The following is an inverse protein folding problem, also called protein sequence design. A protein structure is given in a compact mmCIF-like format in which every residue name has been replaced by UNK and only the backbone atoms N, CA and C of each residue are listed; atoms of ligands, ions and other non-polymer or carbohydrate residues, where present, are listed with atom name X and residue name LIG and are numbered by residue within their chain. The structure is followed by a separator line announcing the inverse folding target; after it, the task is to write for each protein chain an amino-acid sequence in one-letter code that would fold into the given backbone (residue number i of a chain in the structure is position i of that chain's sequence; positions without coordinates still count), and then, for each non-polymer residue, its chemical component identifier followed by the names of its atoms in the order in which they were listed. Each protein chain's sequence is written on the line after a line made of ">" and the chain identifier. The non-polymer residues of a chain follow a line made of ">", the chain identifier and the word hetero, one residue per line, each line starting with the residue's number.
data_IF_621827177278
#
_entry.id   IF_621827177278
#
_cell.length_a   1.000
_cell.length_b   1.000
_cell.length_c   1.000
_cell.angle_alpha   90.00
_cell.angle_beta   90.00
_cell.angle_gamma   90.00
#
_symmetry.space_group_name_H-M   'P 1'
#
loop_
_entity.id
_entity.type
_entity.pdbx_description
1 polymer ?
#
# COMPACT_ATOMS: atom_id res chain seq x y z
N UNK A 1 8.06 3.94 -45.31
CA UNK A 1 8.99 2.42 -44.85
C UNK A 1 7.94 2.59 -43.99
N UNK A 2 7.78 0.91 -44.45
CA UNK A 2 6.73 0.19 -43.19
C UNK A 2 6.55 -0.65 -42.44
N UNK A 3 6.78 -0.63 -41.14
CA UNK A 3 7.40 -1.29 -40.02
C UNK A 3 5.82 -2.00 -40.04
N UNK A 4 6.48 -3.20 -40.55
CA UNK A 4 5.69 -4.75 -40.32
C UNK A 4 5.81 -4.88 -38.54
N UNK A 5 4.26 -4.29 -38.23
CA UNK A 5 4.33 -4.97 -36.68
C UNK A 5 4.26 -6.53 -36.70
N UNK A 6 5.25 -6.94 -36.48
CA UNK A 6 5.06 -8.51 -36.26
C UNK A 6 4.11 -8.24 -34.85
N UNK A 7 3.06 -9.48 -34.72
CA UNK A 7 2.68 -9.80 -32.69
C UNK A 7 3.48 -9.74 -32.51
N UNK A 8 3.55 -8.73 -31.09
CA UNK A 8 4.55 -9.63 -30.31
C UNK A 8 4.41 -10.48 -29.25
N UNK A 9 5.31 -11.43 -28.94
CA UNK A 9 4.31 -13.19 -28.46
C UNK A 9 4.45 -12.28 -26.78
N UNK A 10 3.25 -13.42 -26.48
CA UNK A 10 2.93 -13.26 -24.73
C UNK A 10 3.50 -12.75 -23.79
N UNK A 11 4.92 -12.74 -23.93
CA UNK A 11 5.95 -13.15 -22.89
C UNK A 11 6.70 -11.54 -23.01
N UNK A 12 6.61 -10.81 -24.05
CA UNK A 12 7.65 -10.25 -24.12
C UNK A 12 6.85 -8.35 -23.79
N UNK A 13 5.56 -8.56 -23.96
CA UNK A 13 4.67 -7.37 -23.58
C UNK A 13 5.15 -7.07 -21.82
N UNK A 14 4.91 -8.32 -21.57
CA UNK A 14 4.70 -8.33 -19.62
C UNK A 14 5.76 -7.79 -19.62
N UNK A 15 7.46 -8.06 -19.99
CA UNK A 15 8.33 -7.49 -19.38
C UNK A 15 8.62 -6.15 -19.48
N UNK A 16 8.14 -5.55 -20.60
CA UNK A 16 8.02 -4.46 -20.95
C UNK A 16 7.13 -3.04 -19.98
N UNK A 17 5.97 -3.90 -19.77
CA UNK A 17 4.91 -3.06 -19.24
C UNK A 17 5.38 -3.01 -17.50
N UNK A 18 6.25 -4.44 -16.88
CA UNK A 18 7.17 -4.17 -15.71
C UNK A 18 8.01 -3.33 -15.13
N UNK A 19 8.95 -3.43 -16.71
CA UNK A 19 9.87 -2.34 -16.82
C UNK A 19 9.34 -0.93 -16.90
N UNK A 20 8.05 -0.32 -17.01
CA UNK A 20 7.66 0.57 -16.96
C UNK A 20 7.32 0.99 -16.04
N UNK A 21 6.39 -0.06 -14.87
CA UNK A 21 6.05 0.15 -13.87
C UNK A 21 7.06 0.32 -13.04
N UNK A 22 8.34 -0.65 -12.99
CA UNK A 22 9.41 -0.45 -12.36
C UNK A 22 10.58 0.40 -12.07
N UNK A 23 10.53 1.06 -13.39
CA UNK A 23 11.10 2.57 -13.56
C UNK A 23 10.55 3.60 -13.42
N UNK A 24 8.84 3.33 -12.98
CA UNK A 24 7.57 4.70 -12.36
C UNK A 24 7.46 4.88 -10.96
N UNK A 25 7.72 3.35 -10.36
CA UNK A 25 7.33 2.89 -9.07
C UNK A 25 7.99 2.20 -7.87
N UNK A 26 9.06 2.00 -8.68
CA UNK A 26 9.98 1.38 -7.82
C UNK A 26 10.60 1.87 -6.98
N UNK A 27 11.17 3.51 -6.69
CA UNK A 27 11.03 3.96 -5.62
C UNK A 27 10.03 4.41 -4.68
N UNK A 28 9.03 4.33 -4.55
CA UNK A 28 7.91 4.45 -4.11
C UNK A 28 7.49 2.59 -3.36
N UNK A 29 7.84 1.86 -4.15
CA UNK A 29 7.75 0.65 -3.61
C UNK A 29 8.93 0.12 -2.24
N UNK A 30 10.22 0.45 -2.71
CA UNK A 30 11.18 0.42 -2.25
C UNK A 30 10.88 1.23 -1.09
N UNK A 31 10.99 2.53 -0.76
CA UNK A 31 10.22 3.43 0.72
C UNK A 31 9.15 2.73 1.41
N UNK A 32 8.05 2.32 0.95
CA UNK A 32 7.31 1.49 1.97
C UNK A 32 7.98 0.24 2.43
N UNK A 33 8.33 -0.40 1.46
CA UNK A 33 9.69 -1.92 2.22
C UNK A 33 10.46 -1.23 3.05
N UNK A 34 11.09 -0.27 3.37
CA UNK A 34 12.13 0.40 4.03
C UNK A 34 10.98 0.90 4.80
N UNK A 35 9.90 1.35 4.89
CA UNK A 35 9.09 1.62 6.49
C UNK A 35 8.89 0.84 6.58
N UNK A 36 8.42 -0.01 6.58
CA UNK A 36 8.04 -1.41 7.05
C UNK A 36 9.11 -2.35 7.46
N UNK A 37 10.66 -2.54 6.80
CA UNK A 37 11.44 -3.38 7.55
C UNK A 37 12.78 -2.56 8.46
N UNK A 38 12.57 -1.21 8.22
CA UNK A 38 13.43 -0.22 8.93
C UNK A 38 14.93 -1.01 8.75
N UNK A 39 14.96 -1.77 7.98
CA UNK A 39 16.70 -1.70 7.01
C UNK A 39 16.30 -1.63 5.34
N UNK A 40 17.25 -0.43 5.16
CA UNK A 40 17.38 -0.38 3.59
C UNK A 40 18.01 -1.23 2.61
N UNK A 41 19.11 -2.14 2.95
CA UNK A 41 18.96 -3.43 2.16
C UNK A 41 18.05 -4.62 2.09
N UNK A 42 17.34 -4.67 2.58
CA UNK A 42 16.10 -5.80 2.92
C UNK A 42 14.77 -5.04 2.30
N UNK A 43 14.96 -3.65 2.40
CA UNK A 43 14.06 -3.24 1.63
C UNK A 43 14.45 -2.84 0.30
N UNK A 44 15.78 -3.07 -0.69
CA UNK A 44 15.87 -3.38 -1.63
C UNK A 44 15.67 -4.54 -2.34
N UNK A 45 16.09 -5.55 -1.34
CA UNK A 45 15.81 -7.26 -1.67
C UNK A 45 14.23 -7.30 -1.75
N UNK A 46 13.63 -6.99 -0.93
CA UNK A 46 12.00 -7.00 -0.78
C UNK A 46 11.01 -5.95 -1.89
N UNK A 47 11.99 -4.90 -2.19
CA UNK A 47 11.62 -4.50 -3.54
C UNK A 47 11.82 -5.19 -4.93
N UNK A 48 12.41 -6.00 -4.77
CA UNK A 48 13.14 -6.78 -5.98
C UNK A 48 12.35 -7.67 -6.39
N UNK A 49 12.03 -8.62 -4.97
CA UNK A 49 10.90 -9.78 -4.72
C UNK A 49 8.99 -9.47 -5.09
N UNK A 50 9.23 -8.06 -4.54
CA UNK A 50 8.11 -7.77 -5.38
C UNK A 50 7.47 -7.48 -6.50
N UNK A 51 8.33 -6.64 -7.42
CA UNK A 51 8.41 -7.00 -8.90
C UNK A 51 8.46 -8.01 -9.73
N UNK A 52 9.09 -9.47 -9.20
CA UNK A 52 8.86 -10.99 -9.19
C UNK A 52 7.64 -11.08 -9.48
N UNK A 53 7.29 -11.18 -7.77
CA UNK A 53 6.02 -11.32 -7.67
C UNK A 53 4.74 -11.18 -8.89
N UNK A 54 5.26 -9.80 -8.96
CA UNK A 54 4.21 -8.84 -9.78
C UNK A 54 4.04 -9.14 -11.28
N UNK A 55 5.34 -9.91 -11.88
CA UNK A 55 5.70 -10.66 -13.07
C UNK A 55 5.29 -11.94 -13.71
N UNK A 56 5.18 -12.88 -12.10
CA UNK A 56 4.28 -13.97 -11.85
C UNK A 56 3.01 -13.77 -11.78
N UNK A 57 1.98 -13.12 -11.53
CA UNK A 57 0.55 -12.73 -10.55
C UNK A 57 0.06 -11.71 -11.82
N UNK A 58 1.26 -11.19 -12.87
CA UNK A 58 -0.04 -9.79 -13.06
C UNK A 58 -1.34 -9.79 -13.56
N UNK A 59 -1.45 -10.89 -14.45
CA UNK A 59 -2.86 -11.65 -14.95
C UNK A 59 -3.90 -11.37 -13.76
N UNK A 60 -3.74 -10.97 -12.63
CA UNK A 60 -4.77 -11.16 -11.37
C UNK A 60 -5.22 -9.49 -11.40
N UNK A 61 -4.18 -8.72 -12.04
CA UNK A 61 -4.64 -7.14 -11.83
C UNK A 61 -6.12 -6.69 -12.98
N UNK A 62 -7.08 -6.64 -11.58
CA UNK A 62 -8.45 -6.35 -12.44
C UNK A 62 -8.59 -5.12 -13.04
N UNK A 63 -7.27 -3.86 -12.55
CA UNK A 63 -7.52 -2.66 -12.60
C UNK A 63 -8.27 -2.06 -12.03
N UNK A 64 -9.00 -2.46 -11.02
CA UNK A 64 -10.23 -1.95 -10.08
C UNK A 64 -9.19 -0.73 -9.17
N UNK A 65 -8.18 -0.82 -8.43
CA UNK A 65 -6.97 -0.32 -8.23
C UNK A 65 -6.12 0.43 -9.24
N UNK A 66 -5.15 1.43 -8.86
CA UNK A 66 -4.02 2.29 -9.62
C UNK A 66 -2.80 1.47 -9.27
N UNK A 67 -1.74 1.19 -10.39
CA UNK A 67 -1.09 0.03 -10.64
C UNK A 67 -0.35 0.15 -8.77
N UNK A 68 0.04 1.35 -8.38
CA UNK A 68 1.04 1.81 -7.23
C UNK A 68 0.44 1.28 -6.15
N UNK A 69 -1.11 1.64 -6.30
CA UNK A 69 -1.53 0.74 -4.95
C UNK A 69 -1.58 -0.76 -5.02
N UNK A 70 -1.73 -1.39 -5.98
CA UNK A 70 -1.98 -2.81 -6.21
C UNK A 70 -0.10 -3.18 -6.04
N UNK A 71 0.89 -2.65 -6.33
CA UNK A 71 2.32 -3.13 -6.03
C UNK A 71 2.46 -2.75 -4.19
N UNK A 72 1.92 -1.46 -3.49
CA UNK A 72 2.07 -1.38 -2.49
C UNK A 72 1.65 -2.17 -0.95
N UNK A 73 0.36 -3.31 -1.93
CA UNK A 73 -0.34 -3.93 -1.29
C UNK A 73 0.73 -5.22 -1.46
N UNK A 74 1.28 -5.67 -2.78
CA UNK A 74 1.91 -6.69 -2.85
C UNK A 74 2.93 -6.89 -1.38
N UNK A 75 3.91 -5.44 -1.72
CA UNK A 75 5.13 -4.58 -0.94
C UNK A 75 5.13 -5.04 0.61
N UNK A 76 3.53 -4.92 0.86
CA UNK A 76 3.07 -4.56 2.33
C UNK A 76 2.76 -5.93 3.11
N UNK A 77 2.28 -7.30 2.05
CA UNK A 77 1.86 -8.58 2.34
C UNK A 77 3.60 -9.07 2.40
N UNK A 78 4.42 -8.68 1.44
CA UNK A 78 5.46 -9.51 1.45
C UNK A 78 6.76 -9.25 2.42
N UNK A 79 6.42 -7.54 3.21
CA UNK A 79 7.16 -7.24 4.18
C UNK A 79 6.63 -7.61 5.52
N UNK A 80 5.32 -7.91 5.67
CA UNK A 80 4.35 -8.33 6.64
C UNK A 80 4.74 -9.82 6.79
N UNK A 81 5.21 -10.93 5.83
CA UNK A 81 5.13 -11.82 5.89
C UNK A 81 6.83 -12.53 6.41
N UNK A 82 7.94 -11.42 5.84
CA UNK A 82 9.23 -11.46 6.41
C UNK A 82 9.02 -11.50 7.75
N UNK A 83 8.13 -10.07 7.93
CA UNK A 83 8.19 -10.10 9.66
C UNK A 83 7.86 -11.14 10.65
N UNK A 84 6.79 -11.75 10.11
CA UNK A 84 6.07 -12.86 10.89
C UNK A 84 7.17 -14.19 11.18
N UNK A 85 7.77 -14.51 10.01
CA UNK A 85 9.08 -15.49 10.21
C UNK A 85 10.26 -15.52 10.80
N UNK A 86 10.14 -13.76 11.32
CA UNK A 86 10.90 -13.58 12.74
C UNK A 86 10.73 -13.53 13.98
N UNK A 87 9.28 -13.52 14.17
CA UNK A 87 8.46 -13.73 15.17
C UNK A 87 9.10 -12.16 16.08
N UNK A 88 8.74 -12.65 17.22
CA UNK A 88 8.20 -10.99 17.90
C UNK A 88 9.26 -10.18 18.07
N UNK A 89 10.49 -10.48 17.51
CA UNK A 89 11.51 -9.59 17.35
C UNK A 89 11.64 -8.38 16.90
N UNK A 90 10.92 -8.25 15.90
CA UNK A 90 10.31 -7.01 14.85
C UNK A 90 9.43 -6.02 15.87
N UNK A 91 8.32 -6.18 16.12
CA UNK A 91 7.59 -5.48 17.16
C UNK A 91 8.41 -4.98 17.58
N UNK A 92 9.52 -4.88 18.68
CA UNK A 92 10.22 -3.81 19.37
C UNK A 92 10.63 -2.40 17.95
N UNK A 93 10.95 -2.85 16.84
CA UNK A 93 11.38 -1.65 15.97
C UNK A 93 10.66 -0.39 15.48
N UNK A 94 9.16 -0.99 15.35
CA UNK A 94 8.24 0.59 15.32
C UNK A 94 8.02 0.94 16.53
N UNK A 95 8.31 0.56 18.13
CA UNK A 95 8.02 1.75 19.08
C UNK A 95 8.29 3.11 19.26
N UNK A 96 9.09 3.30 17.89
CA UNK A 96 10.13 4.39 17.73
C UNK A 96 10.14 5.25 16.32
N UNK A 97 8.90 5.41 15.85
CA UNK A 97 8.79 6.70 14.76
C UNK A 97 7.52 6.92 14.63
N UNK A 98 7.31 8.50 14.06
CA UNK A 98 6.05 8.89 13.93
C UNK A 98 6.54 10.31 12.99
N UNK A 99 6.74 9.91 11.72
CA UNK A 99 6.48 11.34 10.94
C UNK A 99 6.89 10.91 9.13
N UNK A 100 5.75 10.50 8.03
CA UNK A 100 5.69 11.26 7.22
C UNK A 100 4.59 10.56 6.53
N UNK A 101 3.87 11.53 5.64
CA UNK A 101 2.82 11.81 4.71
C UNK A 101 2.69 12.04 3.81
N UNK A 102 2.64 11.32 2.30
CA UNK A 102 2.52 12.19 0.63
C UNK A 102 1.40 11.28 -0.08
N UNK A 103 0.19 12.15 -0.78
CA UNK A 103 -1.10 11.71 -1.38
C UNK A 103 -0.54 11.04 -2.72
N UNK A 104 -1.97 10.78 -3.50
CA UNK A 104 -1.70 10.51 -4.55
C UNK A 104 -2.82 10.24 -5.68
N UNK A 105 -3.17 10.71 -6.79
CA UNK A 105 -4.38 11.31 -7.52
C UNK A 105 -4.80 10.00 -8.74
N UNK A 106 -6.25 10.38 -8.59
CA UNK A 106 -7.02 9.77 -10.42
C UNK A 106 -8.27 9.98 -10.29
N UNK A 107 -9.29 10.41 -11.67
CA UNK A 107 -10.05 9.58 -12.67
C UNK A 107 -11.40 9.98 -12.10
N UNK A 108 -12.65 10.15 -13.43
CA UNK A 108 -13.02 11.44 -12.24
C UNK A 108 -14.77 10.83 -11.62
N UNK A 109 -15.17 9.21 -11.73
CA UNK A 109 -15.82 9.63 -11.37
C UNK A 109 -15.66 8.47 -9.83
N UNK A 110 -14.43 7.92 -10.08
CA UNK A 110 -13.56 7.41 -8.74
C UNK A 110 -13.27 8.56 -8.08
N UNK A 111 -13.40 10.15 -8.56
CA UNK A 111 -13.01 10.77 -8.09
C UNK A 111 -14.16 11.60 -6.84
N UNK A 112 -15.24 11.33 -7.13
CA UNK A 112 -16.44 11.98 -6.17
C UNK A 112 -16.37 10.92 -4.78
N UNK A 113 -15.82 9.79 -5.23
CA UNK A 113 -15.86 8.68 -4.01
C UNK A 113 -14.22 9.10 -2.98
N UNK A 114 -13.30 9.17 -4.38
CA UNK A 114 -11.84 9.64 -3.53
C UNK A 114 -11.25 10.92 -2.75
N UNK A 115 -12.80 12.02 -3.39
CA UNK A 115 -12.83 13.32 -2.67
C UNK A 115 -13.67 13.14 -1.55
N UNK A 116 -14.64 12.40 -1.50
CA UNK A 116 -15.29 12.15 -0.42
C UNK A 116 -14.22 11.59 0.74
N UNK A 117 -13.62 10.05 0.31
CA UNK A 117 -13.01 9.44 1.61
C UNK A 117 -11.65 10.40 1.64
N UNK A 118 -11.42 11.14 0.61
CA UNK A 118 -9.77 12.09 0.90
C UNK A 118 -10.54 13.37 2.05
N UNK A 119 -11.39 14.04 1.94
CA UNK A 119 -12.33 14.70 2.95
C UNK A 119 -12.37 14.30 4.32
N UNK A 120 -13.24 13.05 4.41
CA UNK A 120 -13.34 12.11 6.06
C UNK A 120 -11.86 11.71 6.08
N UNK A 121 -10.93 11.35 5.69
CA UNK A 121 -9.06 11.87 5.40
C UNK A 121 -8.64 12.61 6.65
N UNK A 122 -9.35 13.87 6.00
CA UNK A 122 -9.13 15.28 6.50
C UNK A 122 -9.53 15.75 7.59
N UNK A 123 -10.78 14.77 8.25
CA UNK A 123 -11.00 15.37 8.93
C UNK A 123 -10.95 14.75 10.76
N UNK A 124 -9.56 13.33 10.34
CA UNK A 124 -8.68 13.21 11.66
C UNK A 124 -7.38 13.04 11.44
N UNK A 125 -6.44 13.10 12.90
CA UNK A 125 -5.52 13.05 12.97
C UNK A 125 -4.49 12.36 11.86
N UNK A 126 -3.41 12.79 12.02
CA UNK A 126 -2.24 12.03 11.43
C UNK A 126 -1.74 10.22 11.97
N UNK A 127 -2.58 9.93 12.71
CA UNK A 127 -2.29 8.36 13.14
C UNK A 127 -3.37 7.51 12.42
N UNK A 128 -4.76 7.85 12.65
CA UNK A 128 -5.79 7.93 12.86
C UNK A 128 -6.31 7.50 11.33
N UNK A 129 -5.64 8.80 9.89
CA UNK A 129 -5.58 8.20 8.93
C UNK A 129 -4.85 7.11 8.26
N UNK A 130 -3.76 7.06 9.16
CA UNK A 130 -2.41 5.77 9.01
C UNK A 130 -2.85 4.43 9.21
N UNK A 131 -4.09 4.34 10.45
CA UNK A 131 -4.11 3.16 11.01
C UNK A 131 -5.91 2.65 10.08
N UNK A 132 -6.73 4.01 9.46
CA UNK A 132 -7.69 3.21 8.43
C UNK A 132 -6.85 2.96 7.09
N UNK A 133 -6.17 3.50 6.50
CA UNK A 133 -5.23 2.97 5.77
C UNK A 133 -4.53 1.52 5.61
N UNK A 134 -3.56 1.83 6.76
CA UNK A 134 -3.35 0.36 6.93
C UNK A 134 -4.36 -0.58 6.74
N UNK A 135 -5.18 -0.85 7.78
CA UNK A 135 -6.25 -1.25 7.79
C UNK A 135 -7.10 -1.74 6.70
N UNK A 136 -7.57 -0.93 6.34
CA UNK A 136 -8.51 -1.26 5.28
C UNK A 136 -7.83 -1.06 3.37
N UNK A 137 -7.40 -0.34 3.57
CA UNK A 137 -6.64 -0.41 1.81
C UNK A 137 -5.05 -1.63 1.98
N UNK A 138 -4.40 -1.10 2.75
CA UNK A 138 -3.16 -2.71 2.81
C UNK A 138 -3.56 -4.03 3.38
N UNK A 139 -4.88 -3.79 3.81
CA UNK A 139 -5.36 -5.03 4.35
C UNK A 139 -4.43 -5.61 5.48
N UNK A 140 -3.89 -4.46 6.77
CA UNK A 140 -2.93 -5.27 7.30
C UNK A 140 -3.69 -6.11 8.61
N UNK A 141 -3.70 -6.75 9.62
CA UNK A 141 -4.67 -7.27 11.10
C UNK A 141 -4.34 -5.99 11.57
N UNK A 142 -5.15 -5.79 13.11
CA UNK A 142 -4.69 -4.66 13.84
C UNK A 142 -3.28 -4.87 15.10
N UNK A 143 -3.45 -5.94 15.09
CA UNK A 143 -1.90 -6.40 15.77
C UNK A 143 -0.90 -5.91 14.94
N UNK A 144 -0.69 -5.96 13.54
CA UNK A 144 0.54 -5.29 12.65
C UNK A 144 0.02 -4.42 12.31
N UNK A 145 -1.01 -3.44 12.43
CA UNK A 145 -1.01 -1.78 12.15
C UNK A 145 -0.53 -1.40 13.75
N UNK A 146 -0.92 -2.27 14.74
CA UNK A 146 -0.37 -1.45 16.37
C UNK A 146 0.70 -1.82 16.47
N UNK A 147 1.43 -2.62 15.98
CA UNK A 147 3.14 -2.92 15.94
C UNK A 147 3.63 -1.45 15.10
N UNK A 148 2.82 -2.08 13.85
CA UNK A 148 3.86 -1.00 12.80
C UNK A 148 3.73 0.82 13.08
N UNK A 149 2.49 1.38 13.60
CA UNK A 149 2.54 2.74 14.28
C UNK A 149 2.86 2.84 15.94
N UNK A 150 3.70 1.70 16.63
CA UNK A 150 4.28 1.59 17.71
C UNK A 150 2.85 2.16 18.98
N UNK A 151 1.83 1.63 18.91
CA UNK A 151 0.32 1.80 19.68
C UNK A 151 -0.14 0.03 19.80
N UNK A 152 -1.01 0.20 21.21
CA UNK A 152 -1.57 -0.92 21.40
C UNK A 152 -3.26 -1.42 20.76
N UNK A 153 -3.19 -2.93 20.28
CA UNK A 153 -4.36 -2.94 19.59
C UNK A 153 -5.73 -2.31 19.77
N UNK A 154 -6.04 -2.42 20.99
CA UNK A 154 -6.80 -1.18 21.25
C UNK A 154 -6.87 0.14 21.52
N UNK A 155 -5.98 0.85 21.37
CA UNK A 155 -5.63 1.81 21.13
C UNK A 155 -5.83 2.17 19.16
N UNK A 156 -5.72 1.15 18.07
CA UNK A 156 -5.99 1.07 17.15
C UNK A 156 -7.30 0.95 16.80
N UNK A 157 -7.83 0.06 17.35
CA UNK A 157 -9.37 -0.70 16.78
C UNK A 157 -10.04 0.83 17.54
N UNK A 158 -10.00 1.56 18.60
CA UNK A 158 -10.73 2.94 19.30
C UNK A 158 -10.20 4.12 17.48
N UNK A 159 -9.42 4.05 17.56
CA UNK A 159 -9.35 5.00 16.23
C UNK A 159 -10.05 4.81 15.01
N UNK A 160 -9.73 3.07 14.86
CA UNK A 160 -10.72 2.69 13.65
C UNK A 160 -12.39 3.21 13.75
N UNK A 161 -12.71 3.03 14.87
CA UNK A 161 -14.22 3.34 15.28
C UNK A 161 -14.76 4.40 15.26
N UNK A 162 -13.90 5.78 15.22
CA UNK A 162 -14.00 7.12 15.45
C UNK A 162 -14.16 7.25 14.07
N UNK A 163 -12.58 6.84 13.08
CA UNK A 163 -13.17 6.65 11.36
C UNK A 163 -14.48 6.31 10.73
N UNK A 164 -14.81 5.31 11.38
CA UNK A 164 -16.16 4.48 10.89
C UNK A 164 -17.35 5.68 11.18
N UNK A 165 -17.39 6.36 12.53
CA UNK A 165 -18.31 6.87 12.75
C UNK A 165 -18.83 8.39 12.07
N UNK A 166 -17.33 8.42 11.44
CA UNK A 166 -17.46 9.72 10.50
C UNK A 166 -17.99 9.32 9.35
N UNK A 167 -17.67 8.19 9.11
CA UNK A 167 -17.87 7.92 7.34
C UNK A 167 -19.34 7.42 7.50
N UNK A 168 -20.12 6.93 8.78
CA UNK A 168 -21.40 6.82 8.49
C UNK A 168 -22.35 7.87 8.82
N UNK A 169 -22.18 9.03 9.39
CA UNK A 169 -22.66 10.73 9.20
C UNK A 169 -22.15 10.95 7.62
N UNK A 170 -20.94 10.82 7.34
CA UNK A 170 -21.20 11.60 5.70
C UNK A 170 -21.84 11.15 4.73
N UNK A 171 -22.10 9.86 4.98
CA UNK A 171 -23.08 8.44 4.42
C UNK A 171 -24.14 8.12 4.58
N UNK A 172 -24.63 9.19 5.77
CA UNK A 172 -25.78 9.08 6.46
C UNK A 172 -26.77 10.72 5.78
N UNK A 173 -26.01 11.36 5.54
CA UNK A 173 -26.23 12.63 4.93
C UNK A 173 -26.80 12.78 3.73
N UNK A 174 -27.55 11.85 3.20
CA UNK A 174 -27.91 12.02 1.62
C UNK A 174 -29.67 11.96 1.62
#
# INVERSE_FOLDING_TARGET
>A
MALKVVPPRPNEDRRAVLRELYVKYGGSVRERCRYLLKDASRAEDAMHDVFARALVHGESFRAEASPLTWLIKIATHHCLNQLRSEGAAWRKWFARDEAARSEGHGGAEAMETRDLVRKLLARVDAETQAAAIHYHVDGMTLEEVAAVLGRSVPTVRKRLEQFAELGGEELSVR
#
